data_IF_725399892748
#
_entry.id   IF_725399892748
#
_cell.length_a   1.000
_cell.length_b   1.000
_cell.length_c   1.000
_cell.angle_alpha   90.00
_cell.angle_beta   90.00
_cell.angle_gamma   90.00
#
_symmetry.space_group_name_H-M   'P 1'
#
loop_
_entity.id
_entity.type
_entity.pdbx_description
1 polymer ?
#
# COMPACT_ATOMS: atom_id res chain seq x y z
N UNK A 1 -19.19 22.73 21.74
CA UNK A 1 -21.06 23.05 21.97
C UNK A 1 -21.51 21.51 22.62
N UNK A 2 -21.55 21.41 23.96
CA UNK A 2 -22.12 20.09 24.74
C UNK A 2 -23.54 20.55 24.79
N UNK A 3 -24.65 20.14 24.14
CA UNK A 3 -25.80 19.94 24.41
C UNK A 3 -26.18 19.08 25.60
N UNK A 4 -26.55 19.61 26.69
CA UNK A 4 -26.32 18.39 28.20
C UNK A 4 -27.59 17.65 28.08
N UNK A 5 -27.35 16.58 28.69
CA UNK A 5 -28.28 15.03 28.68
C UNK A 5 -29.06 15.33 29.01
N UNK A 6 -29.39 16.59 30.00
CA UNK A 6 -30.45 16.62 30.66
C UNK A 6 -31.97 16.26 30.54
N UNK A 7 -32.31 16.05 29.50
CA UNK A 7 -33.53 15.81 28.75
C UNK A 7 -33.84 14.28 28.87
N UNK A 8 -32.48 14.10 28.67
CA UNK A 8 -32.83 11.99 28.43
C UNK A 8 -32.88 11.34 30.03
N UNK A 9 -32.51 12.25 30.85
CA UNK A 9 -32.49 12.14 32.33
C UNK A 9 -33.86 12.04 32.67
N UNK A 10 -34.11 13.50 32.21
CA UNK A 10 -36.44 13.62 32.66
C UNK A 10 -36.99 12.76 32.37
N UNK A 11 -36.34 12.40 30.87
CA UNK A 11 -37.90 11.29 30.32
C UNK A 11 -37.64 10.36 30.42
N UNK A 12 -36.56 9.48 31.22
CA UNK A 12 -36.19 8.41 32.03
C UNK A 12 -37.06 8.15 33.00
N UNK A 13 -36.93 9.19 33.73
CA UNK A 13 -37.50 9.55 35.29
C UNK A 13 -38.81 9.43 35.08
N UNK A 14 -39.54 10.34 34.10
CA UNK A 14 -41.00 10.55 33.67
C UNK A 14 -41.65 8.90 33.19
N UNK A 15 -40.91 8.47 32.04
CA UNK A 15 -41.12 6.85 31.79
C UNK A 15 -41.67 6.38 33.44
N UNK A 16 -40.07 5.98 34.00
CA UNK A 16 -40.12 5.00 35.26
C UNK A 16 -41.26 5.58 35.97
N UNK A 17 -41.51 7.02 36.52
CA UNK A 17 -42.30 6.92 37.05
C UNK A 17 -43.74 6.86 36.12
N UNK A 18 -43.80 6.60 35.21
CA UNK A 18 -45.21 6.49 34.95
C UNK A 18 -45.36 5.03 34.42
N UNK A 19 -44.74 4.10 34.17
CA UNK A 19 -44.29 2.66 34.70
C UNK A 19 -45.16 2.02 35.95
N UNK A 20 -44.38 2.59 37.07
CA UNK A 20 -44.71 2.76 38.55
C UNK A 20 -46.16 3.26 38.90
N UNK A 21 -46.64 3.75 38.48
CA UNK A 21 -47.72 4.05 38.89
C UNK A 21 -48.83 3.58 38.01
N UNK A 22 -48.88 2.87 37.19
CA UNK A 22 -49.78 1.84 36.50
C UNK A 22 -49.25 0.63 37.18
N UNK A 23 -47.99 0.13 37.02
CA UNK A 23 -47.76 -1.32 37.10
C UNK A 23 -47.97 -1.72 39.20
N UNK A 24 -47.98 -1.00 39.57
CA UNK A 24 -47.86 -1.04 41.30
C UNK A 24 -49.54 -1.15 41.57
N UNK A 25 -50.40 -0.20 41.18
CA UNK A 25 -51.93 0.03 41.48
C UNK A 25 -52.48 -1.54 40.46
N UNK A 26 -51.84 -1.99 39.53
CA UNK A 26 -52.63 -3.52 38.60
C UNK A 26 -52.08 -4.91 39.61
N UNK A 27 -50.67 -4.58 40.14
CA UNK A 27 -50.78 -6.27 41.09
C UNK A 27 -51.46 -5.63 42.39
N UNK A 28 -51.44 -4.47 42.91
CA UNK A 28 -51.48 -4.68 44.52
C UNK A 28 -53.04 -4.04 44.72
N UNK A 29 -53.64 -3.66 43.64
CA UNK A 29 -55.41 -3.59 43.46
C UNK A 29 -56.48 -4.27 44.32
N UNK A 30 -57.11 -4.26 44.64
CA UNK A 30 -58.03 -5.37 45.10
C UNK A 30 -59.44 -5.55 43.70
N UNK A 31 -59.22 -6.95 43.27
CA UNK A 31 -60.21 -7.31 42.63
C UNK A 31 -61.78 -6.71 43.13
N UNK A 32 -62.63 -6.04 42.12
CA UNK A 32 -64.26 -5.91 42.24
C UNK A 32 -64.54 -7.22 43.00
N UNK A 33 -65.52 -7.24 43.98
CA UNK A 33 -66.15 -8.57 44.15
C UNK A 33 -67.73 -8.62 43.74
N UNK A 34 -67.35 -9.87 42.96
CA UNK A 34 -68.50 -10.18 42.32
C UNK A 34 -69.68 -10.78 42.61
N UNK A 35 -69.94 -10.66 44.36
CA UNK A 35 -70.76 -11.96 45.22
C UNK A 35 -71.28 -10.78 46.34
N UNK A 36 -70.78 -9.85 46.88
CA UNK A 36 -71.42 -8.76 47.73
C UNK A 36 -72.66 -8.03 47.64
N UNK A 37 -73.51 -7.99 48.51
CA UNK A 37 -74.39 -6.70 48.61
C UNK A 37 -74.20 -5.97 48.92
N UNK A 38 -73.11 -4.93 48.89
CA UNK A 38 -72.71 -4.00 49.08
C UNK A 38 -71.38 -3.61 48.41
N UNK A 39 -72.00 -3.16 47.10
CA UNK A 39 -71.28 -2.64 45.88
C UNK A 39 -70.34 -1.50 46.53
N UNK A 40 -69.11 -2.12 46.90
CA UNK A 40 -67.88 -1.40 47.01
C UNK A 40 -67.77 -1.04 45.41
N UNK A 41 -67.31 0.25 44.92
CA UNK A 41 -66.65 0.71 43.87
C UNK A 41 -65.76 -0.01 43.72
N UNK A 42 -65.17 -0.33 42.98
CA UNK A 42 -63.81 -1.03 42.75
C UNK A 42 -63.08 0.36 42.63
N UNK A 43 -61.71 0.39 43.14
CA UNK A 43 -60.67 1.42 42.57
C UNK A 43 -61.29 2.25 41.35
N UNK A 44 -61.71 3.32 41.22
CA UNK A 44 -61.78 3.96 39.64
C UNK A 44 -60.56 3.39 38.94
N UNK A 45 -59.33 3.66 39.29
CA UNK A 45 -58.03 3.75 38.53
C UNK A 45 -57.99 2.13 37.91
N UNK A 46 -58.41 1.26 38.94
CA UNK A 46 -58.04 0.05 38.29
C UNK A 46 -59.15 -0.82 36.82
N UNK A 47 -60.00 -0.08 37.07
CA UNK A 47 -61.11 0.14 35.37
C UNK A 47 -60.19 0.65 34.40
N UNK A 48 -59.84 1.93 35.35
CA UNK A 48 -59.25 2.58 34.00
C UNK A 48 -58.36 1.94 33.12
N UNK A 49 -57.13 1.54 33.93
CA UNK A 49 -56.09 0.46 33.40
C UNK A 49 -56.16 -0.78 32.64
N UNK A 50 -57.40 -1.21 33.51
CA UNK A 50 -58.01 -2.72 32.55
C UNK A 50 -58.45 -2.37 31.47
N UNK A 51 -59.47 -1.36 31.22
CA UNK A 51 -60.36 -0.94 29.89
C UNK A 51 -59.25 -0.43 28.95
N UNK A 52 -57.91 -0.12 29.16
CA UNK A 52 -56.86 0.61 28.75
C UNK A 52 -55.87 -0.05 28.37
N UNK A 53 -55.52 -1.29 29.07
CA UNK A 53 -54.65 -2.37 28.84
C UNK A 53 -53.97 -2.52 27.22
N UNK A 54 -54.70 -2.58 26.44
CA UNK A 54 -54.22 -3.08 25.44
C UNK A 54 -54.01 -2.15 24.20
N UNK A 55 -54.42 -0.59 24.77
CA UNK A 55 -54.42 0.55 23.90
C UNK A 55 -52.93 0.86 24.29
N UNK A 56 -52.37 0.49 26.09
CA UNK A 56 -51.62 1.17 26.46
C UNK A 56 -50.15 0.89 25.86
N UNK A 57 -50.19 -1.32 25.63
CA UNK A 57 -49.66 -1.87 24.94
C UNK A 57 -49.34 -1.39 23.99
N UNK A 58 -49.86 -1.37 22.59
CA UNK A 58 -49.92 -0.87 21.47
C UNK A 58 -49.14 0.71 21.53
N UNK A 59 -49.44 1.57 22.18
CA UNK A 59 -48.50 2.83 22.74
C UNK A 59 -46.84 2.83 22.66
N UNK A 60 -46.95 1.68 24.54
CA UNK A 60 -45.54 1.21 24.40
C UNK A 60 -44.85 0.21 23.57
N UNK A 61 -45.48 -0.78 22.61
CA UNK A 61 -44.98 -1.05 21.46
C UNK A 61 -44.41 -0.04 20.39
N UNK A 62 -45.21 0.84 20.30
CA UNK A 62 -44.47 1.95 18.90
C UNK A 62 -43.35 2.56 20.00
N UNK A 63 -43.54 3.21 20.69
CA UNK A 63 -42.82 4.09 21.42
C UNK A 63 -41.23 3.01 21.18
N UNK A 64 -41.37 1.90 22.08
CA UNK A 64 -39.97 0.77 21.93
C UNK A 64 -39.38 0.62 20.81
N UNK A 65 -40.45 0.76 19.57
CA UNK A 65 -39.70 0.50 18.26
C UNK A 65 -39.15 1.68 17.60
N UNK A 66 -39.28 2.75 17.76
CA UNK A 66 -39.18 4.01 17.46
C UNK A 66 -37.88 4.27 17.91
N UNK A 67 -37.53 4.03 19.71
CA UNK A 67 -36.63 4.27 20.31
C UNK A 67 -35.44 3.35 19.84
N UNK A 68 -36.26 1.82 19.19
CA UNK A 68 -34.88 1.11 18.59
C UNK A 68 -34.08 1.48 17.55
N UNK A 69 -35.53 2.18 16.43
CA UNK A 69 -35.07 2.59 15.28
C UNK A 69 -34.12 3.51 15.32
N UNK A 70 -34.47 4.46 16.09
CA UNK A 70 -33.44 5.65 16.15
C UNK A 70 -32.11 5.46 16.93
N UNK A 71 -31.98 4.48 17.91
CA UNK A 71 -30.47 4.08 18.30
C UNK A 71 -29.85 3.40 17.53
N UNK A 72 -30.42 2.46 16.99
CA UNK A 72 -29.63 1.47 15.54
C UNK A 72 -29.18 2.82 14.41
N UNK A 73 -30.18 4.21 14.05
CA UNK A 73 -29.52 4.81 13.63
C UNK A 73 -27.94 5.74 13.96
N UNK A 74 -28.48 5.91 15.32
CA UNK A 74 -26.81 6.56 15.61
C UNK A 74 -25.96 5.69 15.72
N UNK A 75 -26.21 4.20 15.91
CA UNK A 75 -25.44 3.17 15.85
C UNK A 75 -24.29 3.36 14.46
N UNK A 76 -25.74 3.24 13.78
CA UNK A 76 -25.09 3.08 12.25
C UNK A 76 -24.05 4.64 11.56
N UNK A 77 -24.64 5.45 12.18
CA UNK A 77 -23.63 6.76 11.40
C UNK A 77 -22.32 6.73 12.47
N UNK A 78 -22.05 6.26 13.79
CA UNK A 78 -20.74 6.06 14.73
C UNK A 78 -20.03 4.67 14.05
N UNK A 79 -20.52 3.79 13.61
CA UNK A 79 -19.91 2.81 12.49
C UNK A 79 -19.43 2.85 11.50
N UNK A 80 -20.44 3.84 10.16
CA UNK A 80 -19.75 4.48 9.44
C UNK A 80 -18.70 5.51 9.58
N UNK A 81 -18.76 6.38 10.52
CA UNK A 81 -17.66 6.99 11.07
C UNK A 81 -16.39 6.40 11.09
N UNK A 82 -16.35 5.48 11.68
CA UNK A 82 -15.35 4.36 12.82
C UNK A 82 -14.91 3.70 10.97
N UNK A 83 -15.53 3.13 10.13
CA UNK A 83 -15.41 2.56 8.73
C UNK A 83 -14.34 3.66 8.04
N UNK A 84 -14.73 4.93 8.45
CA UNK A 84 -14.29 6.25 6.97
C UNK A 84 -12.91 6.22 7.60
N UNK A 85 -12.73 6.39 9.09
CA UNK A 85 -11.42 6.44 9.69
C UNK A 85 -10.66 5.47 9.29
N UNK A 86 -10.90 4.32 9.42
CA UNK A 86 -10.00 3.24 9.05
C UNK A 86 -9.45 3.30 7.94
N UNK A 87 -10.13 2.99 7.14
CA UNK A 87 -9.76 3.43 5.28
C UNK A 87 -9.11 4.77 5.62
N UNK A 88 -9.82 5.64 6.07
CA UNK A 88 -8.40 6.86 5.50
C UNK A 88 -7.21 6.56 6.38
N UNK A 89 -7.31 5.79 7.40
CA UNK A 89 -5.77 5.18 8.32
C UNK A 89 -5.01 4.14 7.45
N UNK A 90 -5.66 2.87 6.77
CA UNK A 90 -5.02 1.91 5.95
C UNK A 90 -4.42 2.62 4.48
N UNK A 91 -5.20 4.29 3.88
CA UNK A 91 -4.32 4.56 2.92
C UNK A 91 -3.37 5.59 3.33
N UNK A 92 -3.49 6.13 4.45
CA UNK A 92 -2.47 6.78 4.60
C UNK A 92 -0.62 5.74 5.05
N UNK A 93 -1.61 4.61 5.74
CA UNK A 93 -0.17 3.47 5.94
C UNK A 93 0.61 2.83 4.54
N UNK A 94 -0.67 2.75 3.55
CA UNK A 94 -0.31 2.47 2.21
C UNK A 94 0.72 3.69 1.21
N UNK A 95 0.50 4.80 1.41
CA UNK A 95 1.05 6.00 0.95
C UNK A 95 2.21 6.27 1.22
N UNK A 96 2.86 6.12 2.91
CA UNK A 96 3.65 6.35 3.52
C UNK A 96 5.24 4.83 2.77
N UNK A 97 4.12 3.99 3.33
CA UNK A 97 4.90 2.50 2.36
C UNK A 97 5.65 3.01 0.94
N UNK A 98 4.59 3.38 0.35
CA UNK A 98 5.07 3.95 -1.09
C UNK A 98 6.02 4.50 -1.08
N UNK A 99 5.92 6.27 -0.53
CA UNK A 99 6.70 7.26 -0.55
C UNK A 99 8.25 7.02 -0.23
N UNK A 100 8.19 5.91 0.85
CA UNK A 100 9.83 5.06 1.07
C UNK A 100 10.02 4.26 0.64
N UNK A 101 9.24 3.15 0.03
CA UNK A 101 10.06 2.57 -1.49
C UNK A 101 10.24 3.42 -2.64
N UNK A 102 10.07 4.34 -3.07
CA UNK A 102 10.13 5.35 -4.26
C UNK A 102 11.30 6.13 -3.82
N UNK A 103 11.24 6.68 -2.74
CA UNK A 103 12.49 7.67 -2.18
C UNK A 103 13.40 6.86 -1.40
N UNK A 104 14.71 7.19 -1.66
CA UNK A 104 15.09 7.60 -2.72
C UNK A 104 15.67 6.49 -4.14
N UNK A 105 14.86 5.26 -4.01
CA UNK A 105 15.38 4.99 -5.47
C UNK A 105 14.99 5.56 -6.36
N UNK A 106 13.77 5.91 -6.79
CA UNK A 106 13.77 6.41 -7.95
C UNK A 106 14.46 7.17 -8.25
N UNK A 107 15.42 8.39 -7.80
CA UNK A 107 15.85 9.11 -8.04
C UNK A 107 17.40 8.68 -8.53
N UNK A 108 17.51 7.12 -7.78
CA UNK A 108 18.93 6.20 -7.90
C UNK A 108 18.97 5.83 -9.37
N UNK A 109 17.50 5.14 -9.69
CA UNK A 109 17.07 4.07 -10.89
C UNK A 109 17.52 5.36 -12.26
N UNK A 110 17.16 6.93 -12.10
CA UNK A 110 17.12 7.96 -12.67
C UNK A 110 18.11 7.77 -12.98
N UNK A 111 19.17 8.31 -12.46
CA UNK A 111 20.90 8.58 -12.84
C UNK A 111 21.61 7.70 -12.65
N UNK A 112 21.20 6.49 -12.75
CA UNK A 112 21.98 5.33 -12.87
C UNK A 112 21.64 5.01 -14.75
N UNK A 113 20.00 5.35 -14.86
CA UNK A 113 19.36 5.07 -16.66
C UNK A 113 20.43 6.43 -17.26
N UNK A 114 20.38 7.02 -16.74
CA UNK A 114 21.14 8.81 -17.59
C UNK A 114 22.56 8.77 -18.07
N UNK A 115 23.01 7.84 -16.60
CA UNK A 115 24.68 7.68 -16.65
C UNK A 115 25.24 6.20 -17.77
N UNK A 116 24.28 5.01 -17.65
CA UNK A 116 24.26 4.22 -18.71
C UNK A 116 23.40 4.39 -19.88
N UNK A 117 22.76 5.45 -20.49
CA UNK A 117 22.93 5.64 -21.42
C UNK A 117 23.63 6.65 -22.23
N UNK A 118 24.19 7.62 -21.21
CA UNK A 118 25.13 8.23 -22.02
C UNK A 118 26.71 8.06 -22.73
N UNK A 119 26.74 6.70 -21.97
CA UNK A 119 28.23 5.55 -21.90
C UNK A 119 27.76 5.01 -23.35
N UNK A 120 26.32 4.35 -23.22
CA UNK A 120 25.97 3.61 -24.88
C UNK A 120 25.94 4.71 -26.14
N UNK A 121 25.78 5.95 -25.92
CA UNK A 121 25.79 7.06 -26.91
C UNK A 121 27.55 7.34 -27.72
N UNK A 122 28.23 7.61 -26.49
CA UNK A 122 29.68 8.02 -26.89
C UNK A 122 30.29 6.81 -27.13
N UNK A 123 29.91 6.03 -28.21
CA UNK A 123 31.10 4.71 -28.07
C UNK A 123 31.04 4.37 -30.16
N UNK A 124 32.32 4.22 -30.98
CA UNK A 124 32.24 3.94 -31.98
C UNK A 124 31.72 2.55 -32.09
N UNK A 125 31.11 1.96 -32.97
CA UNK A 125 31.47 0.37 -33.44
C UNK A 125 32.76 0.12 -33.61
N UNK A 126 33.49 -0.58 -33.02
CA UNK A 126 34.50 -1.08 -33.20
C UNK A 126 34.76 -2.04 -34.58
N UNK A 127 35.36 -1.55 -35.93
CA UNK A 127 35.27 -2.14 -36.51
C UNK A 127 36.79 -3.12 -36.48
N UNK A 128 36.65 -4.15 -36.92
CA UNK A 128 37.91 -4.92 -36.17
C UNK A 128 38.02 -6.45 -35.95
N UNK A 129 38.58 -7.49 -36.62
CA UNK A 129 38.80 -8.73 -35.61
C UNK A 129 39.03 -8.73 -33.96
N UNK A 130 39.42 -7.49 -33.76
CA UNK A 130 39.85 -7.66 -32.15
C UNK A 130 38.83 -6.48 -31.06
N UNK A 131 37.96 -6.56 -31.85
CA UNK A 131 36.86 -5.05 -31.60
C UNK A 131 36.17 -5.45 -30.48
N UNK A 132 35.90 -6.71 -30.37
CA UNK A 132 34.80 -7.38 -30.08
C UNK A 132 35.31 -7.84 -28.18
N UNK A 133 36.81 -7.95 -28.25
CA UNK A 133 37.32 -7.97 -26.47
C UNK A 133 37.75 -6.91 -26.11
N UNK A 134 38.36 -6.02 -27.00
CA UNK A 134 38.10 -4.51 -26.10
C UNK A 134 36.94 -4.01 -25.61
N UNK A 135 36.25 -4.29 -26.66
CA UNK A 135 34.52 -3.50 -26.27
C UNK A 135 34.19 -4.35 -24.82
N UNK A 136 34.59 -5.59 -24.75
CA UNK A 136 34.04 -6.59 -23.88
C UNK A 136 34.73 -5.89 -22.71
N UNK A 137 35.86 -5.78 -22.35
CA UNK A 137 36.78 -5.75 -21.42
C UNK A 137 36.10 -4.28 -21.18
N UNK A 138 36.52 -3.29 -21.64
CA UNK A 138 35.57 -2.13 -21.49
C UNK A 138 33.99 -1.77 -20.77
N UNK A 139 33.24 -3.06 -21.42
CA UNK A 139 31.94 -2.96 -21.28
C UNK A 139 31.66 -2.97 -19.27
N UNK A 140 32.52 -4.29 -19.46
CA UNK A 140 32.35 -4.58 -18.30
C UNK A 140 33.39 -3.74 -17.19
N UNK A 141 34.16 -3.23 -17.52
CA UNK A 141 34.77 -1.97 -16.79
C UNK A 141 33.52 -0.57 -16.39
N UNK A 142 32.87 -0.74 -17.01
CA UNK A 142 32.26 0.61 -17.21
C UNK A 142 30.58 0.30 -16.86
N UNK A 143 30.30 -0.76 -17.13
CA UNK A 143 28.48 -1.08 -17.07
C UNK A 143 28.08 -2.62 -15.31
N UNK A 144 29.70 -2.39 -14.98
CA UNK A 144 29.54 -3.63 -14.21
C UNK A 144 29.12 -2.89 -12.95
N UNK A 145 29.93 -1.68 -12.20
CA UNK A 145 29.03 -0.47 -11.53
C UNK A 145 27.69 -0.42 -11.39
N UNK A 146 26.97 0.15 -12.78
CA UNK A 146 25.34 0.48 -13.01
C UNK A 146 24.35 -0.78 -12.39
N UNK A 147 25.21 -1.57 -12.96
CA UNK A 147 24.56 -3.34 -12.65
C UNK A 147 24.21 -3.46 -11.33
N UNK A 148 25.31 -3.72 -10.48
CA UNK A 148 25.16 -3.31 -9.21
C UNK A 148 24.56 -2.20 -8.53
N UNK A 149 24.46 -1.38 -8.87
CA UNK A 149 23.97 -0.28 -8.15
C UNK A 149 22.55 -0.69 -8.56
N UNK A 150 21.77 -1.02 -9.78
CA UNK A 150 20.65 -1.23 -9.70
C UNK A 150 20.07 -2.57 -8.46
N UNK A 151 20.78 -3.49 -8.68
CA UNK A 151 20.48 -4.77 -8.06
C UNK A 151 20.75 -4.68 -6.51
N UNK A 152 21.63 -3.36 -5.84
CA UNK A 152 21.04 -2.88 -4.54
C UNK A 152 20.23 -1.66 -4.33
N UNK A 153 19.53 -1.03 -5.30
CA UNK A 153 18.35 -0.32 -5.20
C UNK A 153 17.28 -0.91 -5.42
N UNK A 154 17.01 -1.68 -5.90
CA UNK A 154 16.05 -2.77 -6.23
C UNK A 154 16.23 -3.96 -5.03
N UNK A 155 17.11 -4.21 -4.64
CA UNK A 155 17.44 -5.16 -2.98
C UNK A 155 16.50 -4.34 -1.70
N UNK A 156 16.66 -3.27 -2.19
CA UNK A 156 16.59 -2.37 -0.64
C UNK A 156 15.21 -2.93 -0.07
N UNK A 157 15.23 -3.11 1.26
CA UNK A 157 14.40 -3.33 2.27
C UNK A 157 13.06 -2.59 1.96
N UNK A 158 13.03 -0.99 2.21
CA UNK A 158 12.46 -0.61 1.70
C UNK A 158 11.39 -0.70 0.12
N UNK A 159 12.03 -0.60 -0.27
CA UNK A 159 11.89 -0.94 -2.15
C UNK A 159 10.67 -2.33 -2.67
N UNK A 160 11.13 -3.40 -1.67
CA UNK A 160 10.58 -4.84 -1.36
C UNK A 160 9.16 -4.72 -1.14
N UNK A 161 9.36 -4.11 0.40
CA UNK A 161 8.41 -3.94 1.54
C UNK A 161 7.00 -2.77 0.60
N UNK A 162 7.20 -1.80 -0.27
CA UNK A 162 6.42 -1.43 -1.05
C UNK A 162 6.25 -2.02 -2.48
N UNK A 163 7.03 -2.65 -2.83
CA UNK A 163 6.38 -3.42 -4.32
C UNK A 163 5.15 -4.09 -3.97
N UNK A 164 4.92 -4.65 -3.37
CA UNK A 164 3.35 -5.65 -2.76
C UNK A 164 2.00 -4.55 -3.02
N UNK A 165 2.68 -3.28 -3.19
CA UNK A 165 1.50 -1.82 -4.19
C UNK A 165 1.85 -1.77 -5.12
N UNK A 166 2.92 -2.24 -6.02
CA UNK A 166 2.75 -1.87 -6.72
C UNK A 166 1.76 -2.99 -8.21
N UNK A 167 1.34 -2.03 -9.30
CA UNK A 167 0.63 -2.45 -10.15
C UNK A 167 0.94 -3.88 -11.23
N UNK A 168 0.13 -4.85 -12.02
CA UNK A 168 0.91 -5.60 -12.49
C UNK A 168 1.93 -5.44 -13.23
N UNK A 169 1.36 -4.02 -13.78
CA UNK A 169 2.51 -3.94 -15.43
C UNK A 169 3.85 -3.79 -14.50
N UNK A 170 4.12 -2.64 -13.44
CA UNK A 170 5.33 -2.54 -12.87
C UNK A 170 5.95 -3.66 -12.49
N UNK A 171 5.33 -4.62 -11.37
CA UNK A 171 5.65 -5.69 -11.34
C UNK A 171 6.36 -6.63 -11.74
N UNK A 172 5.44 -7.02 -13.12
CA UNK A 172 6.15 -7.60 -14.25
C UNK A 172 7.57 -6.69 -15.21
N UNK A 173 7.72 -5.84 -15.40
CA UNK A 173 8.80 -4.84 -15.31
C UNK A 173 9.90 -5.08 -14.51
N UNK A 174 9.72 -5.09 -13.26
CA UNK A 174 11.01 -5.40 -12.51
C UNK A 174 11.09 -6.72 -12.12
N UNK A 175 10.33 -7.65 -12.29
CA UNK A 175 10.85 -9.23 -12.58
C UNK A 175 11.65 -8.98 -13.46
N UNK A 176 11.67 -8.32 -15.04
CA UNK A 176 12.48 -9.02 -16.32
C UNK A 176 13.60 -7.87 -16.27
N UNK A 177 13.33 -6.56 -15.40
CA UNK A 177 14.82 -5.96 -14.36
C UNK A 177 15.56 -6.79 -13.96
N UNK A 178 14.87 -7.31 -13.10
CA UNK A 178 15.87 -7.74 -11.96
C UNK A 178 16.25 -9.26 -12.94
N UNK A 179 15.77 -9.99 -13.58
CA UNK A 179 16.32 -11.19 -13.75
C UNK A 179 17.26 -10.63 -15.06
N UNK A 180 17.47 -9.53 -15.89
CA UNK A 180 18.61 -9.43 -16.96
C UNK A 180 19.93 -8.78 -15.91
N UNK A 181 19.27 -8.17 -14.25
CA UNK A 181 20.80 -7.53 -13.82
C UNK A 181 21.42 -9.08 -13.13
N UNK A 182 20.29 -10.06 -12.30
CA UNK A 182 21.11 -11.04 -11.97
C UNK A 182 21.99 -11.67 -13.25
N UNK A 183 21.34 -12.38 -14.51
CA UNK A 183 21.94 -13.08 -15.25
C UNK A 183 23.34 -12.00 -15.79
N UNK A 184 23.25 -10.73 -16.04
CA UNK A 184 24.60 -9.74 -16.43
C UNK A 184 25.43 -9.89 -15.46
N UNK A 185 25.04 -9.52 -14.52
CA UNK A 185 25.77 -9.34 -13.13
C UNK A 185 27.39 -10.65 -12.99
N UNK A 186 27.17 -11.83 -13.24
CA UNK A 186 28.14 -12.58 -12.83
C UNK A 186 28.81 -12.48 -13.97
N UNK A 187 28.30 -12.76 -15.01
CA UNK A 187 29.10 -12.18 -16.38
C UNK A 187 30.31 -11.45 -16.85
N UNK A 188 29.58 -10.09 -16.25
CA UNK A 188 30.54 -8.80 -16.52
C UNK A 188 31.13 -9.36 -15.52
N UNK A 189 31.51 -9.41 -13.96
CA UNK A 189 32.40 -9.59 -13.13
C UNK A 189 32.85 -10.39 -13.49
N UNK A 190 32.73 -11.76 -13.73
CA UNK A 190 33.83 -12.94 -14.23
C UNK A 190 34.62 -12.22 -15.90
N UNK A 191 34.14 -12.04 -16.51
CA UNK A 191 35.11 -11.17 -17.24
C UNK A 191 36.28 -10.16 -16.72
N UNK A 192 35.58 -9.20 -15.91
CA UNK A 192 36.35 -8.24 -15.35
C UNK A 192 37.36 -8.95 -14.50
N UNK A 193 37.41 -10.15 -13.28
CA UNK A 193 38.33 -10.38 -12.71
C UNK A 193 39.24 -11.06 -13.84
N UNK A 194 39.00 -11.64 -14.88
CA UNK A 194 40.05 -12.43 -15.41
C UNK A 194 40.65 -11.52 -16.39
N UNK A 195 40.20 -10.09 -16.90
CA UNK A 195 41.24 -8.99 -16.95
C UNK A 195 41.69 -8.78 -16.44
N UNK A 196 40.92 -8.27 -14.96
CA UNK A 196 42.21 -6.93 -14.43
C UNK A 196 43.23 -8.00 -13.84
N UNK A 197 43.31 -9.39 -13.60
CA UNK A 197 44.47 -10.25 -13.15
C UNK A 197 45.26 -10.04 -14.10
N UNK A 198 46.88 -9.60 -13.35
CA UNK A 198 48.41 -9.99 -13.89
C UNK A 198 48.54 -10.78 -14.10
N UNK A 199 48.74 -11.29 -15.56
CA UNK A 199 49.64 -12.89 -15.89
C UNK A 199 50.79 -12.85 -15.04
N UNK A 200 50.94 -13.77 -13.75
CA UNK A 200 52.24 -14.24 -13.09
C UNK A 200 52.68 -15.15 -14.10
N UNK A 201 52.05 -16.52 -14.87
CA UNK A 201 52.38 -17.33 -15.11
C UNK A 201 51.66 -17.77 -16.67
N UNK A 202 52.51 -18.34 -17.33
CA UNK A 202 52.13 -19.13 -18.91
C UNK A 202 50.81 -19.46 -18.67
N UNK A 203 50.75 -20.49 -17.10
CA UNK A 203 49.25 -21.26 -17.09
C UNK A 203 48.03 -20.16 -17.49
N UNK A 204 48.35 -18.84 -16.58
CA UNK A 204 47.11 -17.92 -16.84
C UNK A 204 47.13 -17.52 -17.41
N UNK A 205 48.01 -16.94 -18.19
CA UNK A 205 47.56 -16.60 -19.87
C UNK A 205 47.64 -17.40 -20.42
N UNK A 206 47.36 -18.62 -20.51
CA UNK A 206 46.77 -19.82 -21.50
C UNK A 206 45.19 -19.69 -21.03
N UNK A 207 44.86 -20.01 -19.18
CA UNK A 207 43.39 -19.74 -18.49
C UNK A 207 42.19 -18.34 -19.67
N UNK A 208 43.42 -17.03 -19.79
CA UNK A 208 42.78 -15.74 -19.74
C UNK A 208 42.51 -16.38 -21.80
N UNK A 209 43.12 -16.42 -22.37
CA UNK A 209 43.15 -17.22 -23.78
C UNK A 209 42.24 -17.94 -24.15
N UNK A 210 42.23 -19.25 -23.30
CA UNK A 210 40.91 -19.73 -23.49
C UNK A 210 39.66 -19.41 -23.06
N UNK A 211 39.62 -18.87 -22.19
CA UNK A 211 38.05 -17.68 -21.77
C UNK A 211 38.05 -16.90 -22.94
N UNK A 212 38.85 -15.85 -23.33
CA UNK A 212 38.51 -15.13 -24.17
C UNK A 212 38.06 -15.42 -25.79
N UNK A 213 39.00 -16.85 -26.40
CA UNK A 213 38.57 -17.33 -27.31
C UNK A 213 37.80 -18.46 -27.76
N UNK A 214 37.51 -18.82 -26.52
CA UNK A 214 36.35 -20.03 -26.41
C UNK A 214 35.13 -19.62 -26.01
N UNK A 215 35.28 -19.21 -24.25
CA UNK A 215 33.99 -18.89 -23.83
C UNK A 215 33.49 -17.87 -23.95
N UNK A 216 34.42 -16.74 -24.01
CA UNK A 216 33.55 -15.10 -24.26
C UNK A 216 33.17 -14.92 -25.45
N UNK A 217 33.73 -15.77 -26.59
CA UNK A 217 33.21 -15.81 -27.81
C UNK A 217 31.93 -16.50 -28.27
N UNK A 218 31.42 -17.64 -27.01
CA UNK A 218 30.22 -17.88 -26.90
C UNK A 218 28.90 -17.60 -26.07
N UNK A 219 29.24 -16.77 -25.24
CA UNK A 219 28.84 -15.95 -23.95
C UNK A 219 28.42 -14.49 -25.21
N UNK A 220 29.28 -13.47 -25.80
CA UNK A 220 28.88 -12.43 -26.14
C UNK A 220 27.99 -12.09 -26.29
N UNK A 221 27.11 -13.15 -27.08
CA UNK A 221 25.64 -12.78 -27.42
C UNK A 221 24.65 -12.45 -26.71
N UNK A 222 24.93 -13.51 -25.75
CA UNK A 222 23.66 -13.32 -24.61
C UNK A 222 24.32 -11.88 -23.50
N UNK A 223 25.57 -11.81 -23.48
CA UNK A 223 25.75 -10.17 -22.85
C UNK A 223 25.25 -9.55 -23.29
N UNK A 224 25.17 -9.20 -24.61
CA UNK A 224 24.22 -8.16 -25.97
C UNK A 224 23.13 -7.67 -25.42
N UNK A 225 22.30 -9.48 -25.60
CA UNK A 225 20.92 -9.51 -25.19
C UNK A 225 20.36 -8.79 -24.18
N UNK A 226 21.02 -9.50 -22.56
CA UNK A 226 21.06 -9.04 -21.56
C UNK A 226 21.17 -7.29 -21.30
N UNK A 227 21.93 -6.61 -21.95
CA UNK A 227 21.96 -5.09 -22.00
C UNK A 227 21.23 -4.61 -22.58
N UNK A 228 20.82 -5.28 -23.63
CA UNK A 228 20.07 -4.67 -24.69
C UNK A 228 18.60 -4.81 -24.02
N UNK A 229 18.05 -5.54 -23.48
CA UNK A 229 17.11 -5.83 -22.23
C UNK A 229 16.70 -5.16 -21.04
N UNK A 230 18.66 -4.70 -21.06
CA UNK A 230 18.67 -3.98 -19.38
C UNK A 230 18.37 -2.29 -19.61
N UNK A 231 18.76 -2.04 -21.47
CA UNK A 231 18.66 -0.58 -21.75
C UNK A 231 17.09 -0.22 -22.36
N UNK A 232 16.58 -1.39 -22.93
CA UNK A 232 15.07 -0.84 -22.89
C UNK A 232 14.27 -1.43 -22.10
N UNK A 233 14.08 -1.96 -20.64
CA UNK A 233 13.46 -2.11 -19.91
C UNK A 233 13.55 -1.05 -18.78
N UNK A 234 14.68 -0.57 -18.22
CA UNK A 234 15.22 0.42 -17.27
C UNK A 234 14.17 1.81 -17.26
N UNK A 235 14.28 2.27 -18.71
CA UNK A 235 13.63 3.59 -18.78
C UNK A 235 11.96 3.45 -18.55
N UNK A 236 11.62 2.09 -19.13
CA UNK A 236 10.15 1.57 -18.78
C UNK A 236 9.68 1.48 -17.12
N UNK A 237 10.87 1.14 -16.47
CA UNK A 237 10.43 0.80 -15.18
C UNK A 237 10.30 2.30 -14.39
N UNK A 238 11.06 2.82 -14.45
CA UNK A 238 11.06 4.43 -14.34
C UNK A 238 9.76 5.58 -14.59
N UNK A 239 9.19 4.64 -16.02
CA UNK A 239 8.16 5.52 -16.37
C UNK A 239 7.14 5.45 -15.77
N UNK A 240 7.09 3.89 -15.44
CA UNK A 240 5.55 3.32 -14.64
C UNK A 240 5.87 3.75 -13.06
N UNK A 241 7.13 3.84 -12.45
CA UNK A 241 7.09 4.52 -11.40
C UNK A 241 6.86 5.54 -11.06
N UNK A 242 6.80 6.49 -12.06
CA UNK A 242 6.61 8.25 -12.17
C UNK A 242 4.96 8.47 -12.29
N UNK A 243 4.21 7.31 -13.26
CA UNK A 243 2.79 7.14 -13.16
C UNK A 243 2.69 6.54 -11.84
N UNK A 244 2.93 5.64 -11.17
CA UNK A 244 2.30 5.26 -10.16
C UNK A 244 2.36 6.62 -8.83
N UNK A 245 3.36 7.32 -8.81
CA UNK A 245 3.57 8.36 -8.16
C UNK A 245 2.56 9.12 -7.95
N UNK A 246 2.21 10.18 -9.06
CA UNK A 246 1.40 10.38 -9.72
C UNK A 246 0.09 9.75 -9.78
N UNK A 247 -0.37 8.84 -9.49
CA UNK A 247 -1.83 8.46 -9.63
C UNK A 247 -1.74 8.47 -7.98
N UNK A 248 -1.36 8.18 -7.18
CA UNK A 248 -1.56 8.19 -5.60
C UNK A 248 -0.42 9.70 -5.30
N UNK A 249 -0.78 10.67 -5.78
CA UNK A 249 0.30 11.58 -5.69
C UNK A 249 0.98 11.87 -4.30
N UNK A 250 2.25 10.80 -4.81
CA UNK A 250 3.15 10.62 -3.71
C UNK A 250 4.03 11.73 -4.45
N UNK A 251 4.97 12.49 -3.49
CA UNK A 251 6.14 13.44 -3.98
C UNK A 251 7.22 12.04 -4.53
N UNK A 252 7.62 12.77 -5.82
CA UNK A 252 8.99 11.79 -6.13
C UNK A 252 9.98 13.02 -6.34
N UNK A 253 11.24 13.12 -6.23
CA UNK A 253 11.92 14.38 -6.93
C UNK A 253 13.39 13.43 -7.03
N UNK A 254 13.97 14.20 -7.51
CA UNK A 254 15.67 13.96 -8.15
C UNK A 254 16.10 14.70 -6.36
N UNK A 255 17.17 13.65 -5.78
CA UNK A 255 18.10 14.14 -5.13
C UNK A 255 19.08 15.00 -6.07
N UNK A 256 19.32 16.33 -5.61
CA UNK A 256 20.11 16.92 -5.92
C UNK A 256 22.09 16.19 -5.12
N UNK A 257 23.12 17.16 -5.87
CA UNK A 257 24.11 16.70 -5.07
C UNK A 257 23.83 17.68 -3.47
N UNK A 258 23.33 18.33 -3.15
CA UNK A 258 23.47 18.97 -2.02
C UNK A 258 22.16 18.49 -1.12
N UNK A 259 21.79 17.14 -1.34
CA UNK A 259 20.48 16.52 -0.38
C UNK A 259 19.30 17.07 -0.69
N UNK A 260 18.84 18.26 -1.72
CA UNK A 260 17.66 19.00 -1.78
C UNK A 260 16.99 18.25 -2.64
N UNK A 261 16.09 17.67 -2.76
CA UNK A 261 14.93 17.30 -3.15
C UNK A 261 14.13 18.29 -4.15
N UNK A 262 14.93 18.16 -5.63
CA UNK A 262 14.07 19.12 -6.65
C UNK A 262 12.74 18.30 -6.70
N UNK A 263 11.43 18.98 -6.69
CA UNK A 263 10.20 18.49 -7.00
C UNK A 263 10.69 18.04 -8.39
N UNK A 264 9.80 16.79 -8.74
CA UNK A 264 9.58 16.71 -10.43
C UNK A 264 8.17 17.52 -10.83
N UNK A 265 8.74 18.93 -11.41
CA UNK A 265 7.33 20.27 -11.48
C UNK A 265 6.93 19.35 -12.52
N UNK A 266 5.50 20.17 -12.16
CA UNK A 266 4.11 19.10 -13.20
C UNK A 266 4.73 19.90 -13.94
N UNK A 267 5.02 18.87 -15.50
CA UNK A 267 5.43 19.15 -16.61
C UNK A 267 3.47 19.51 -16.88
N UNK A 268 2.65 20.51 -17.27
CA UNK A 268 1.87 20.87 -17.36
C UNK A 268 1.22 20.48 -18.52
#
# INVERSE_FOLDING_TARGET
MKRSSNGFHVAAACSIAAVVATVVPAIFGTAPDATGVFKHLGDPWHDFVFNYQTLLTGVAAVAAAFFTIHQMTLIDQQSERRHQELLALSHRVDHLRLERALNPQYSDLVQISQAFLAKQLDRPIFEGKNADERHATWLSAELLPHVEEIIKVIGRKQFRDGAVLFGGVLSARLLVLNEAVKALQPRLSYHRNIVDEPYESEEQYEDYRHYIFDEFRDEKGTIFSQMAALTDVLPLVIREVEKLAKELEVRIGIVDHDGSITPLQRRA
#
